data_IF_223975730644
#
_entry.id   IF_223975730644
#
_cell.length_a   1.000
_cell.length_b   1.000
_cell.length_c   1.000
_cell.angle_alpha   90.00
_cell.angle_beta   90.00
_cell.angle_gamma   90.00
#
_symmetry.space_group_name_H-M   'P 1'
#
loop_
_entity.id
_entity.type
_entity.pdbx_description
1 polymer ?
#
# COMPACT_ATOMS: atom_id res chain seq x y z
N UNK A 1 19.82 -14.62 9.92
CA UNK A 1 19.60 -13.47 8.60
C UNK A 1 17.88 -12.80 9.82
N UNK A 2 18.47 -11.42 9.50
CA UNK A 2 17.29 -10.50 10.43
C UNK A 2 16.03 -10.58 9.34
N UNK A 3 14.99 -9.95 10.18
CA UNK A 3 13.84 -9.64 9.38
C UNK A 3 13.64 -8.96 8.37
N UNK A 4 13.51 -8.89 7.36
CA UNK A 4 13.00 -7.55 5.66
C UNK A 4 11.93 -6.89 6.15
N UNK A 5 11.79 -5.65 5.45
CA UNK A 5 10.69 -4.49 5.60
C UNK A 5 9.48 -5.50 5.53
N UNK A 6 8.88 -6.31 4.66
CA UNK A 6 7.79 -7.02 4.66
C UNK A 6 7.68 -8.40 5.45
N UNK A 7 8.69 -8.68 6.47
CA UNK A 7 8.10 -9.04 8.06
C UNK A 7 7.89 -8.16 8.93
N UNK A 8 7.98 -6.97 8.31
CA UNK A 8 7.00 -5.80 9.78
C UNK A 8 6.20 -4.81 8.76
N UNK A 9 5.32 -5.45 8.08
CA UNK A 9 4.49 -4.83 6.81
C UNK A 9 3.02 -4.40 8.17
N UNK A 10 2.85 -5.02 8.76
CA UNK A 10 2.10 -4.93 10.00
C UNK A 10 2.56 -4.08 11.25
N UNK A 11 3.57 -3.25 10.79
CA UNK A 11 4.03 -2.03 12.03
C UNK A 11 3.43 -1.01 11.62
N UNK A 12 3.13 -0.79 9.70
CA UNK A 12 2.98 0.78 9.86
C UNK A 12 1.59 1.31 9.43
N UNK A 13 1.33 1.93 10.14
CA UNK A 13 -0.18 2.45 10.10
C UNK A 13 -1.12 2.47 9.16
N UNK A 14 -2.54 2.26 9.36
CA UNK A 14 -3.26 1.95 8.27
C UNK A 14 -3.53 3.13 7.52
N UNK A 15 -3.51 3.47 6.35
CA UNK A 15 -3.38 4.27 5.26
C UNK A 15 -4.60 5.09 5.27
N UNK A 16 -4.68 6.45 6.06
CA UNK A 16 -6.41 6.62 6.20
C UNK A 16 -6.89 7.25 4.79
N UNK A 17 -8.08 6.27 4.22
CA UNK A 17 -8.64 6.61 3.15
C UNK A 17 -10.16 6.79 3.94
N UNK A 18 -10.76 7.59 3.48
CA UNK A 18 -11.87 7.93 3.40
C UNK A 18 -13.18 7.14 2.88
N UNK A 19 -14.59 6.44 3.52
CA UNK A 19 -15.34 5.75 2.54
C UNK A 19 -15.95 6.60 1.72
N UNK A 20 -15.87 6.31 0.69
CA UNK A 20 -16.58 6.94 -0.79
C UNK A 20 -18.55 7.85 -0.26
N UNK A 21 -18.66 6.78 0.53
CA UNK A 21 -20.59 6.66 0.93
C UNK A 21 -19.98 8.09 2.18
N UNK A 22 -19.28 8.24 2.93
CA UNK A 22 -19.59 9.16 3.81
C UNK A 22 -18.78 10.73 3.14
N UNK A 23 -18.15 10.58 2.08
CA UNK A 23 -17.35 11.40 1.68
C UNK A 23 -18.45 12.20 0.94
N UNK A 24 -19.15 11.35 0.06
CA UNK A 24 -20.34 11.56 -0.88
C UNK A 24 -21.98 12.09 -0.05
N UNK A 25 -22.09 11.64 1.07
CA UNK A 25 -23.72 12.05 1.75
C UNK A 25 -23.46 12.61 2.79
N UNK A 26 -22.30 11.98 3.65
CA UNK A 26 -22.34 12.10 4.97
C UNK A 26 -21.39 12.79 5.86
N UNK A 27 -20.92 13.69 5.27
CA UNK A 27 -19.39 14.67 5.66
C UNK A 27 -19.79 14.44 7.37
N UNK A 28 -18.15 14.80 7.64
CA UNK A 28 -18.65 14.89 9.18
C UNK A 28 -17.30 15.82 9.73
N UNK A 29 -15.96 15.36 9.58
CA UNK A 29 -14.83 16.37 9.66
C UNK A 29 -14.39 16.92 8.50
N UNK A 30 -14.00 17.85 8.58
CA UNK A 30 -13.49 19.60 7.46
C UNK A 30 -12.61 18.52 6.54
N UNK A 31 -12.10 17.58 6.66
CA UNK A 31 -10.98 16.88 5.69
C UNK A 31 -11.72 15.85 4.08
N UNK A 32 -13.59 15.58 4.80
CA UNK A 32 -14.16 14.83 4.39
C UNK A 32 -14.65 15.93 2.92
N UNK A 33 -14.77 17.14 3.47
CA UNK A 33 -15.12 18.16 2.62
C UNK A 33 -13.83 18.36 1.65
N UNK A 34 -13.19 18.52 1.51
CA UNK A 34 -11.41 18.86 0.96
C UNK A 34 -11.87 17.75 -0.28
N UNK A 35 -11.73 15.97 0.44
CA UNK A 35 -11.55 14.98 -0.13
C UNK A 35 -12.57 14.93 -0.99
N UNK A 36 -14.29 15.31 -0.33
CA UNK A 36 -15.10 15.45 -1.76
C UNK A 36 -14.60 16.15 -3.04
N UNK A 37 -14.44 17.43 -2.51
CA UNK A 37 -13.83 18.64 -4.11
C UNK A 37 -12.99 17.40 -4.62
N UNK A 38 -11.75 17.36 -4.50
CA UNK A 38 -10.99 16.04 -4.83
C UNK A 38 -11.46 15.10 -5.59
N UNK A 39 -12.49 14.31 -5.21
CA UNK A 39 -12.19 12.92 -5.86
C UNK A 39 -13.70 12.97 -6.65
N UNK A 40 -14.34 14.34 -6.03
CA UNK A 40 -16.13 13.92 -6.87
C UNK A 40 -16.17 14.82 -7.68
N UNK A 41 -16.35 16.35 -7.32
CA UNK A 41 -16.53 17.90 -7.60
C UNK A 41 -15.07 17.88 -8.94
N UNK A 42 -13.95 17.69 -8.47
CA UNK A 42 -13.04 17.97 -9.38
C UNK A 42 -13.39 17.37 -10.92
N UNK A 43 -14.08 16.28 -10.53
CA UNK A 43 -13.87 15.54 -11.81
C UNK A 43 -15.21 15.55 -12.43
N UNK A 44 -16.22 16.44 -11.70
CA UNK A 44 -17.52 16.55 -12.02
C UNK A 44 -17.19 17.85 -12.87
N UNK A 45 -17.19 18.89 -12.58
CA UNK A 45 -16.60 20.35 -12.70
C UNK A 45 -15.85 20.53 -13.86
N UNK A 46 -15.05 19.41 -14.02
CA UNK A 46 -13.63 19.66 -15.07
C UNK A 46 -13.04 20.84 -14.70
N UNK A 47 -12.42 21.51 -13.63
CA UNK A 47 -11.95 22.97 -13.71
C UNK A 47 -11.17 23.22 -14.28
N UNK A 48 -10.59 24.72 -14.62
CA UNK A 48 -8.93 24.98 -15.37
C UNK A 48 -8.96 24.07 -16.78
N UNK A 49 -10.16 23.73 -17.64
CA UNK A 49 -10.24 23.22 -18.95
C UNK A 49 -9.51 21.87 -18.72
N UNK A 50 -10.03 20.87 -17.76
CA UNK A 50 -10.39 19.72 -17.37
C UNK A 50 -8.79 19.16 -17.09
N UNK A 51 -8.09 20.03 -16.66
CA UNK A 51 -6.71 19.59 -16.18
C UNK A 51 -6.54 18.72 -15.09
N UNK A 52 -5.67 17.94 -14.92
CA UNK A 52 -5.96 16.96 -13.46
C UNK A 52 -5.40 17.74 -12.28
N UNK A 53 -6.16 18.22 -10.97
CA UNK A 53 -5.73 18.21 -10.06
C UNK A 53 -3.95 18.37 -9.60
N UNK A 54 -3.35 19.52 -9.87
CA UNK A 54 -2.59 19.66 -9.13
C UNK A 54 -2.33 20.71 -7.82
N UNK A 55 -1.61 19.62 -6.77
CA UNK A 55 -2.07 20.26 -5.31
C UNK A 55 -0.79 21.58 -5.40
N UNK A 56 0.35 21.83 -6.39
CA UNK A 56 1.25 22.48 -5.91
C UNK A 56 0.92 23.96 -6.36
N UNK A 57 -0.06 23.91 -7.84
CA UNK A 57 -0.51 25.11 -7.95
C UNK A 57 -1.27 25.53 -6.94
N UNK A 58 -0.97 27.61 -6.58
CA UNK A 58 -1.85 27.87 -5.50
C UNK A 58 -3.24 28.02 -6.13
N UNK A 59 -3.78 28.18 -7.66
CA UNK A 59 -5.08 28.62 -8.09
C UNK A 59 -6.09 27.21 -7.82
N UNK A 60 -5.42 26.48 -7.71
CA UNK A 60 -6.08 24.47 -7.84
C UNK A 60 -6.59 24.56 -6.36
N UNK A 61 -5.60 24.78 -5.83
CA UNK A 61 -5.75 24.72 -3.98
C UNK A 61 -7.07 25.93 -3.77
N UNK A 62 -6.43 27.32 -4.39
CA UNK A 62 -7.61 28.30 -3.53
C UNK A 62 -9.09 27.86 -4.28
N UNK A 63 -9.19 26.65 -5.49
CA UNK A 63 -9.95 26.47 -5.80
C UNK A 63 -11.06 25.61 -5.05
N UNK A 64 -9.96 24.41 -4.86
CA UNK A 64 -10.77 23.55 -3.85
C UNK A 64 -11.11 23.70 -2.89
N UNK A 65 -10.36 24.81 -2.01
CA UNK A 65 -10.83 25.21 -0.36
C UNK A 65 -12.23 25.81 -0.52
N UNK A 66 -11.81 27.30 -1.52
CA UNK A 66 -13.30 27.60 -2.17
C UNK A 66 -14.45 26.87 -1.73
N UNK A 67 -14.26 25.41 -2.97
CA UNK A 67 -15.57 24.85 -2.72
C UNK A 67 -15.57 23.62 -1.67
N UNK A 68 -14.50 22.78 -0.62
CA UNK A 68 -14.58 22.72 0.02
C UNK A 68 -15.23 23.22 1.84
N UNK A 69 -14.73 24.98 1.12
CA UNK A 69 -15.45 25.52 2.34
C UNK A 69 -17.30 26.08 2.05
N UNK A 70 -17.63 26.07 1.17
CA UNK A 70 -19.35 25.83 0.51
C UNK A 70 -20.11 24.66 0.68
N UNK A 71 -18.90 23.42 0.72
CA UNK A 71 -20.03 21.92 1.20
C UNK A 71 -19.55 21.74 2.92
N UNK A 72 -19.12 22.27 3.35
CA UNK A 72 -18.42 22.73 4.74
C UNK A 72 -19.72 23.35 5.45
N UNK A 73 -19.96 24.40 5.05
CA UNK A 73 -20.93 25.63 5.06
C UNK A 73 -22.28 24.89 4.99
N UNK A 74 -22.72 23.72 4.06
CA UNK A 74 -24.04 22.83 4.08
C UNK A 74 -24.39 22.20 5.26
N UNK A 75 -23.41 21.55 5.33
CA UNK A 75 -23.08 20.50 6.40
C UNK A 75 -22.78 20.78 7.88
N UNK A 76 -22.49 22.26 8.11
CA UNK A 76 -22.03 22.84 9.29
C UNK A 76 -20.92 22.84 10.09
N UNK A 77 -20.06 22.31 9.29
CA UNK A 77 -18.90 21.84 9.66
C UNK A 77 -17.77 23.11 9.63
N UNK A 78 -17.06 22.86 10.69
CA UNK A 78 -15.94 24.11 10.81
C UNK A 78 -14.48 23.66 10.63
N UNK A 79 -13.60 24.17 10.57
CA UNK A 79 -12.11 23.84 10.81
C UNK A 79 -11.54 23.74 9.19
N UNK A 80 -12.46 24.05 8.05
CA UNK A 80 -11.76 24.06 6.60
C UNK A 80 -10.85 25.22 6.42
N UNK A 81 -9.61 25.34 6.45
CA UNK A 81 -8.53 26.27 6.36
C UNK A 81 -7.86 25.68 5.08
N UNK A 82 -7.13 26.77 4.56
CA UNK A 82 -6.22 26.41 3.50
C UNK A 82 -5.10 25.55 3.89
N UNK A 83 -4.60 25.24 5.13
CA UNK A 83 -3.21 24.86 5.69
C UNK A 83 -3.82 23.16 5.60
N UNK A 84 -4.97 22.79 6.18
CA UNK A 84 -5.99 21.67 5.92
C UNK A 84 -6.03 21.38 4.98
N UNK A 85 -6.13 22.18 3.74
CA UNK A 85 -6.69 21.80 2.42
C UNK A 85 -5.73 21.16 1.89
N UNK A 86 -4.38 22.27 1.88
CA UNK A 86 -3.16 21.88 1.47
C UNK A 86 -2.64 20.41 2.03
N UNK A 87 -3.01 19.97 3.54
CA UNK A 87 -2.64 18.82 4.24
C UNK A 87 -3.32 17.43 3.25
N UNK A 88 -4.47 17.33 3.25
CA UNK A 88 -5.75 16.84 2.55
C UNK A 88 -4.75 16.49 1.42
N UNK A 89 -5.20 17.49 0.45
CA UNK A 89 -4.58 17.22 -1.24
C UNK A 89 -2.96 16.31 -1.27
N UNK A 90 -2.30 16.79 -0.69
CA UNK A 90 -0.64 16.43 -0.73
C UNK A 90 -0.21 15.29 0.62
N UNK A 91 -1.23 14.84 1.14
CA UNK A 91 -0.97 14.23 2.37
C UNK A 91 -0.01 14.36 3.28
N UNK A 92 0.03 15.09 3.67
CA UNK A 92 1.36 15.88 4.29
C UNK A 92 1.71 15.34 5.67
N UNK A 93 2.84 14.96 5.77
CA UNK A 93 3.44 14.55 6.83
C UNK A 93 4.28 15.60 7.43
N UNK A 94 3.81 15.79 8.93
CA UNK A 94 4.36 16.84 9.43
C UNK A 94 6.18 16.42 9.51
N UNK A 95 7.22 17.38 8.91
CA UNK A 95 8.41 17.00 9.53
C UNK A 95 9.14 18.35 9.84
N UNK A 96 9.94 17.90 11.26
CA UNK A 96 11.18 18.76 11.25
C UNK A 96 12.81 18.09 11.98
N UNK A 97 13.38 19.25 11.57
CA UNK A 97 15.12 18.56 11.67
C UNK A 97 15.37 17.98 12.22
N UNK A 98 15.14 17.92 13.64
CA UNK A 98 15.58 17.59 14.76
C UNK A 98 15.85 15.54 14.46
N UNK A 99 14.04 15.33 14.09
CA UNK A 99 13.92 14.04 14.05
C UNK A 99 14.81 12.96 13.07
N UNK A 100 15.13 14.02 11.83
CA UNK A 100 15.39 13.09 10.51
C UNK A 100 17.47 13.47 10.95
N UNK A 101 18.00 14.38 12.21
CA UNK A 101 19.18 14.17 12.38
C UNK A 101 19.27 13.42 13.31
N UNK A 102 18.29 12.72 13.93
CA UNK A 102 18.57 11.72 14.76
C UNK A 102 18.61 10.14 14.33
N UNK A 103 17.63 10.26 13.53
CA UNK A 103 17.37 8.96 12.57
C UNK A 103 18.87 9.07 11.57
N UNK A 104 19.12 9.84 11.22
CA UNK A 104 20.55 9.79 10.60
C UNK A 104 21.63 9.74 10.71
N UNK A 105 21.36 10.15 12.17
CA UNK A 105 23.05 9.97 12.27
C UNK A 105 23.25 8.18 12.93
N UNK A 106 21.94 7.93 13.45
CA UNK A 106 21.75 6.27 13.58
C UNK A 106 21.91 5.56 12.58
N UNK A 107 21.34 5.68 11.24
CA UNK A 107 21.92 4.89 10.08
C UNK A 107 23.44 5.15 9.90
N UNK A 108 23.60 6.20 10.37
CA UNK A 108 24.75 6.48 9.60
C UNK A 108 26.23 5.71 10.57
N UNK A 109 26.11 5.49 11.78
CA UNK A 109 26.66 4.79 12.66
C UNK A 109 26.59 3.36 12.36
N UNK A 110 25.36 2.64 12.37
CA UNK A 110 25.13 1.58 11.80
C UNK A 110 25.79 1.03 10.50
N UNK A 111 25.87 2.33 9.81
CA UNK A 111 26.84 1.66 8.49
C UNK A 111 28.24 1.73 8.94
N UNK A 112 28.54 2.55 9.81
CA UNK A 112 29.76 3.15 9.80
C UNK A 112 30.36 1.32 10.74
N UNK A 113 29.73 0.99 11.90
CA UNK A 113 29.81 -0.53 12.25
C UNK A 113 29.84 -1.56 11.18
N UNK A 114 28.95 -1.51 10.37
CA UNK A 114 29.15 -2.96 9.04
C UNK A 114 30.15 -2.28 8.61
N UNK A 115 30.22 -1.74 7.78
CA UNK A 115 31.74 -1.56 7.19
C UNK A 115 32.80 -1.60 7.85
N UNK A 116 33.27 -1.09 9.14
CA UNK A 116 34.59 -1.69 9.72
C UNK A 116 34.57 -3.00 10.68
N UNK A 117 33.72 -3.31 10.86
CA UNK A 117 33.40 -5.26 11.75
C UNK A 117 34.26 -5.14 13.00
N UNK A 118 34.57 -3.93 13.79
CA UNK A 118 35.74 -4.11 14.59
C UNK A 118 35.30 -2.99 16.32
N UNK A 119 34.58 -2.02 14.97
CA UNK A 119 34.46 -0.75 16.23
C UNK A 119 33.50 -1.30 16.99
N UNK A 120 32.11 -1.39 16.81
CA UNK A 120 31.02 -2.75 17.74
C UNK A 120 30.49 -3.39 17.17
N UNK A 121 29.12 -3.89 18.24
CA UNK A 121 28.31 -4.52 17.30
C UNK A 121 27.00 -3.52 17.17
N UNK A 122 26.43 -4.21 15.46
CA UNK A 122 25.18 -3.52 15.09
C UNK A 122 23.98 -3.81 16.05
N UNK A 123 23.34 -3.05 15.83
CA UNK A 123 21.70 -2.74 16.71
C UNK A 123 20.90 -4.33 16.21
N UNK A 124 20.44 -5.26 16.88
CA UNK A 124 19.55 -6.19 16.03
C UNK A 124 19.14 -6.18 15.15
N UNK A 125 17.87 -5.23 14.94
CA UNK A 125 17.40 -4.85 13.54
C UNK A 125 16.62 -3.53 13.88
N UNK A 126 15.58 -3.26 14.43
CA UNK A 126 15.08 -1.94 14.60
C UNK A 126 14.86 -1.01 15.84
N UNK A 127 14.84 0.50 15.71
CA UNK A 127 15.34 1.27 16.76
C UNK A 127 13.77 2.11 16.53
N UNK A 128 13.37 2.02 17.73
CA UNK A 128 12.23 3.04 17.77
C UNK A 128 12.68 4.76 18.28
N UNK A 129 12.30 5.28 17.91
CA UNK A 129 12.86 7.23 18.90
C UNK A 129 10.96 7.60 18.70
N UNK A 130 11.10 8.67 19.90
CA UNK A 130 9.90 9.11 19.99
C UNK A 130 10.82 10.28 21.07
N UNK A 131 10.17 11.83 20.80
CA UNK A 131 10.62 13.08 21.65
C UNK A 131 9.15 14.00 22.23
N UNK A 132 7.97 13.03 22.18
CA UNK A 132 7.05 13.80 23.14
C UNK A 132 6.51 13.70 24.01
N UNK A 133 7.00 12.87 25.02
CA UNK A 133 7.09 13.35 26.61
C UNK A 133 8.75 12.67 26.85
N UNK A 134 9.55 13.44 26.70
CA UNK A 134 11.01 13.29 26.90
C UNK A 134 11.32 12.98 25.52
N UNK A 135 12.78 12.14 25.78
CA UNK A 135 13.26 11.50 24.84
C UNK A 135 13.30 9.67 25.40
N UNK A 136 12.77 9.00 24.00
CA UNK A 136 12.43 7.71 24.50
C UNK A 136 13.49 7.12 22.93
N UNK A 137 14.34 6.67 23.50
CA UNK A 137 14.94 5.52 22.01
C UNK A 137 15.42 4.29 22.44
N UNK A 138 14.40 3.11 21.96
CA UNK A 138 14.40 2.09 21.87
C UNK A 138 14.69 1.04 20.75
N UNK A 139 15.72 -0.06 21.28
CA UNK A 139 16.25 -1.22 20.29
C UNK A 139 15.10 -2.07 20.66
N UNK A 140 14.32 -2.71 19.15
CA UNK A 140 13.80 -3.80 19.79
C UNK A 140 13.87 -4.75 18.65
N UNK A 141 14.26 -5.93 18.60
CA UNK A 141 14.75 -7.25 18.00
C UNK A 141 13.26 -8.04 16.96
N UNK A 142 13.27 -7.42 15.64
CA UNK A 142 11.88 -7.63 15.06
C UNK A 142 12.35 -9.54 14.83
N UNK A 143 11.43 -10.37 14.80
CA UNK A 143 11.50 -11.54 14.44
C UNK A 143 11.00 -11.93 12.90
N UNK A 144 11.82 -12.66 12.43
CA UNK A 144 11.47 -12.70 11.05
C UNK A 144 10.43 -13.93 10.84
N UNK A 145 9.43 -13.59 10.24
CA UNK A 145 8.50 -14.33 9.47
C UNK A 145 9.13 -15.29 8.48
N UNK A 146 8.77 -16.98 9.14
CA UNK A 146 9.16 -17.95 8.34
C UNK A 146 8.59 -18.19 7.16
N UNK A 147 6.90 -17.47 6.67
CA UNK A 147 6.57 -17.92 5.72
C UNK A 147 6.74 -15.98 5.22
N UNK A 148 7.41 -15.80 5.30
CA UNK A 148 7.73 -14.38 4.83
C UNK A 148 7.97 -14.40 3.14
N UNK A 149 6.85 -14.16 2.40
CA UNK A 149 6.95 -13.93 0.73
C UNK A 149 8.53 -13.63 0.18
N UNK A 150 9.34 -12.70 0.79
CA UNK A 150 10.57 -12.00 0.21
C UNK A 150 12.04 -12.32 0.64
N UNK A 151 11.53 -13.23 2.02
CA UNK A 151 13.25 -13.29 2.61
C UNK A 151 12.69 -14.75 3.19
N UNK A 152 12.15 -15.01 3.17
CA UNK A 152 11.87 -17.10 3.17
C UNK A 152 12.39 -17.91 2.31
N UNK A 153 12.58 -17.36 1.34
CA UNK A 153 13.26 -18.12 -0.10
C UNK A 153 12.29 -19.32 -0.30
N UNK A 154 11.35 -19.55 0.13
CA UNK A 154 10.18 -20.37 -0.02
C UNK A 154 9.46 -20.03 -0.69
N UNK A 155 8.33 -21.15 -1.40
CA UNK A 155 7.01 -21.04 -2.29
C UNK A 155 6.27 -20.74 -1.26
N UNK A 156 5.03 -20.12 -0.52
CA UNK A 156 4.34 -19.64 0.29
C UNK A 156 3.13 -20.80 -0.15
N UNK A 157 2.61 -21.35 0.80
CA UNK A 157 1.80 -22.56 0.88
C UNK A 157 0.56 -21.83 0.93
N UNK A 158 -0.52 -21.95 -0.07
CA UNK A 158 -1.46 -21.51 -0.14
C UNK A 158 -2.94 -22.40 0.10
N UNK A 159 -3.58 -22.95 1.13
CA UNK A 159 -4.53 -23.63 1.15
C UNK A 159 -5.90 -22.82 0.60
N UNK A 160 -6.06 -24.29 -0.60
CA UNK A 160 -7.45 -23.57 -1.34
C UNK A 160 -8.66 -24.82 -1.20
N UNK A 161 -9.47 -24.54 -1.21
CA UNK A 161 -10.91 -26.07 -1.54
C UNK A 161 -10.51 -26.17 -2.66
N UNK A 162 -11.12 -27.66 -2.90
CA UNK A 162 -11.32 -28.18 -4.48
C UNK A 162 -12.30 -27.14 -5.63
N UNK A 163 -13.35 -26.32 -4.79
CA UNK A 163 -14.05 -25.86 -5.74
C UNK A 163 -13.54 -24.50 -5.92
N UNK A 164 -12.86 -23.97 -5.32
CA UNK A 164 -11.97 -22.77 -5.01
C UNK A 164 -11.80 -22.19 -6.57
N UNK A 165 -12.44 -21.15 -7.26
CA UNK A 165 -11.96 -20.07 -8.10
C UNK A 165 -10.89 -19.94 -8.49
N UNK A 166 -10.21 -19.33 -9.83
CA UNK A 166 -9.08 -18.36 -9.67
C UNK A 166 -9.50 -17.21 -9.30
N UNK A 167 -10.64 -16.78 -8.89
CA UNK A 167 -11.04 -15.47 -8.24
C UNK A 167 -10.48 -15.34 -6.70
N UNK A 168 -11.10 -16.70 -6.23
CA UNK A 168 -11.04 -16.84 -4.94
C UNK A 168 -9.77 -16.86 -4.20
N UNK A 169 -8.67 -17.35 -5.22
CA UNK A 169 -7.15 -17.28 -4.83
C UNK A 169 -6.68 -15.71 -5.06
N UNK A 170 -6.73 -15.00 -6.16
CA UNK A 170 -6.66 -13.93 -6.39
C UNK A 170 -6.81 -13.00 -5.12
N UNK A 171 -8.02 -12.69 -5.22
CA UNK A 171 -8.83 -12.40 -3.84
C UNK A 171 -8.42 -12.59 -2.39
N UNK A 172 -7.48 -13.37 -2.05
CA UNK A 172 -7.18 -14.48 -1.03
C UNK A 172 -5.81 -13.70 -1.16
N UNK A 173 -4.93 -13.83 -2.28
CA UNK A 173 -3.72 -13.25 -2.26
C UNK A 173 -3.60 -11.42 -2.54
N UNK A 174 -4.89 -11.12 -3.05
CA UNK A 174 -5.20 -9.54 -2.95
C UNK A 174 -5.33 -9.24 -1.81
N UNK A 175 -5.95 -9.72 -0.50
CA UNK A 175 -5.96 -9.45 1.19
C UNK A 175 -5.21 -9.73 1.60
N UNK A 176 -3.84 -10.93 1.58
CA UNK A 176 -2.85 -10.97 2.44
C UNK A 176 -1.66 -10.32 2.37
N UNK A 177 -1.73 -10.03 0.89
CA UNK A 177 -0.16 -9.25 0.43
C UNK A 177 -0.59 -8.03 -0.16
N UNK A 178 -2.05 -7.49 -0.23
CA UNK A 178 -2.36 -5.57 -0.25
C UNK A 178 -1.95 -5.64 -2.09
N UNK A 179 -1.92 -6.44 -2.40
CA UNK A 179 -1.31 -6.52 -4.16
C UNK A 179 -2.79 -5.33 -4.95
N UNK A 180 -2.39 -4.50 -5.83
CA UNK A 180 -2.85 -4.20 -6.89
C UNK A 180 -3.26 -4.53 -7.97
N UNK A 181 -2.55 -5.25 -8.83
CA UNK A 181 -2.94 -5.35 -10.11
C UNK A 181 -1.91 -6.62 -10.27
N UNK A 182 -2.44 -8.67 -9.56
CA UNK A 182 -1.63 -8.98 -9.42
C UNK A 182 -1.91 -9.98 -10.76
N UNK A 183 -0.28 -10.26 -11.38
CA UNK A 183 -0.52 -11.37 -12.42
C UNK A 183 0.17 -13.02 -12.16
N UNK A 184 -0.68 -13.62 -12.55
CA UNK A 184 -0.32 -15.20 -12.30
C UNK A 184 -0.05 -15.46 -13.69
N UNK A 185 1.72 -16.38 -12.94
CA UNK A 185 1.87 -17.33 -14.07
C UNK A 185 2.68 -18.65 -13.78
N UNK A 186 2.41 -19.78 -14.75
CA UNK A 186 2.85 -21.33 -13.80
C UNK A 186 3.75 -21.02 -14.94
N UNK A 187 4.96 -22.03 -14.67
CA UNK A 187 5.58 -22.32 -15.44
C UNK A 187 5.62 -22.39 -17.19
N UNK A 188 4.24 -22.77 -17.29
CA UNK A 188 4.39 -23.21 -18.70
C UNK A 188 3.34 -22.41 -19.78
N UNK A 189 2.57 -21.46 -18.49
CA UNK A 189 1.14 -20.53 -19.69
C UNK A 189 0.90 -19.74 -18.31
N UNK A 190 0.03 -18.16 -18.69
CA UNK A 190 0.10 -16.55 -18.24
C UNK A 190 -1.41 -16.91 -17.66
N UNK A 191 -1.66 -17.76 -16.65
CA UNK A 191 -3.33 -17.47 -16.27
C UNK A 191 -3.77 -16.91 -16.12
N UNK A 192 -2.90 -15.53 -15.31
CA UNK A 192 -3.87 -14.25 -15.24
C UNK A 192 -2.51 -12.96 -15.43
N UNK A 193 -3.23 -12.18 -16.44
CA UNK A 193 -2.70 -10.62 -16.61
C UNK A 193 -3.59 -9.94 -17.30
N UNK A 194 -4.00 -8.74 -16.57
CA UNK A 194 -4.78 -7.90 -16.92
C UNK A 194 -3.55 -6.86 -17.62
N UNK A 195 -3.16 -7.17 -18.83
CA UNK A 195 -2.27 -6.03 -19.76
C UNK A 195 -3.33 -5.47 -20.62
N UNK A 196 -3.15 -3.54 -20.83
CA UNK A 196 -3.50 -3.04 -22.07
C UNK A 196 -3.05 -3.45 -23.15
N UNK A 197 -1.68 -3.47 -22.92
CA UNK A 197 -0.68 -3.93 -24.27
C UNK A 197 -1.17 -5.26 -25.35
N UNK A 198 -2.38 -6.44 -24.27
CA UNK A 198 -1.96 -7.30 -25.19
C UNK A 198 -3.91 -7.70 -24.51
N UNK A 199 -4.69 -7.85 -25.86
CA UNK A 199 -5.73 -7.72 -25.66
C UNK A 199 -6.21 -9.37 -25.77
N UNK A 200 -5.64 -9.96 -26.27
CA UNK A 200 -5.73 -11.42 -26.14
C UNK A 200 -5.29 -12.25 -24.56
N UNK A 201 -4.83 -11.95 -24.13
CA UNK A 201 -4.35 -12.18 -23.15
C UNK A 201 -5.73 -11.69 -21.93
N UNK A 202 -5.73 -10.93 -21.61
CA UNK A 202 -6.84 -10.27 -20.93
C UNK A 202 -8.25 -11.39 -21.38
N UNK A 203 -8.93 -11.55 -22.41
CA UNK A 203 -10.05 -11.86 -22.84
C UNK A 203 -9.28 -13.42 -21.94
N UNK A 204 -8.70 -14.42 -22.45
CA UNK A 204 -8.04 -15.47 -21.64
C UNK A 204 -8.16 -15.49 -20.23
N UNK A 205 -7.68 -14.63 -19.72
CA UNK A 205 -7.63 -14.06 -18.29
C UNK A 205 -8.96 -14.00 -17.67
N UNK A 206 -9.76 -13.09 -18.17
CA UNK A 206 -11.56 -13.13 -17.73
C UNK A 206 -12.32 -14.09 -18.07
N UNK A 207 -12.03 -14.99 -18.87
CA UNK A 207 -12.17 -16.64 -18.87
C UNK A 207 -12.18 -17.80 -17.90
N UNK A 208 -10.64 -17.43 -17.36
CA UNK A 208 -9.91 -18.09 -16.45
C UNK A 208 -10.34 -17.82 -14.98
N UNK A 209 -11.32 -16.72 -14.86
CA UNK A 209 -11.49 -16.37 -13.39
C UNK A 209 -12.81 -16.97 -13.24
N UNK A 210 -13.75 -17.97 -13.52
CA UNK A 210 -14.83 -18.30 -12.90
C UNK A 210 -14.21 -19.95 -13.19
N UNK A 211 -13.32 -20.33 -14.15
CA UNK A 211 -12.58 -21.86 -13.70
C UNK A 211 -12.19 -22.18 -12.22
N UNK A 212 -12.36 -23.65 -12.13
CA UNK A 212 -11.94 -23.87 -10.80
C UNK A 212 -10.72 -24.10 -11.11
N UNK A 213 -10.18 -23.61 -10.17
CA UNK A 213 -8.45 -23.81 -9.94
C UNK A 213 -7.40 -24.79 -9.79
N UNK A 214 -8.44 -26.41 -9.68
CA UNK A 214 -8.20 -27.40 -10.19
C UNK A 214 -7.36 -27.73 -11.54
N UNK A 215 -7.93 -27.19 -12.61
CA UNK A 215 -8.29 -27.21 -14.46
C UNK A 215 -6.59 -26.35 -14.66
N UNK A 216 -6.46 -25.28 -13.63
CA UNK A 216 -5.50 -24.43 -14.34
C UNK A 216 -4.41 -24.63 -13.30
N UNK A 217 -4.04 -25.47 -12.40
CA UNK A 217 -3.02 -25.16 -11.31
C UNK A 217 -2.85 -26.57 -10.62
N UNK A 218 -1.79 -27.59 -10.71
CA UNK A 218 -1.62 -28.61 -10.18
C UNK A 218 -0.75 -28.54 -8.63
N UNK A 219 -1.51 -29.07 -7.98
CA UNK A 219 -0.91 -28.90 -6.41
C UNK A 219 0.36 -29.53 -6.17
N UNK A 220 1.14 -29.37 -7.20
CA UNK A 220 2.86 -29.58 -6.77
C UNK A 220 3.28 -28.21 -7.49
N UNK A 221 2.54 -27.52 -8.23
CA UNK A 221 3.06 -26.80 -9.03
C UNK A 221 3.54 -25.37 -8.70
N UNK A 222 4.27 -24.78 -9.07
CA UNK A 222 4.98 -23.61 -8.66
C UNK A 222 4.29 -22.39 -9.31
N UNK A 223 3.28 -21.31 -8.97
CA UNK A 223 2.57 -20.37 -9.41
C UNK A 223 3.64 -19.09 -8.85
N UNK A 224 3.72 -18.64 -9.78
CA UNK A 224 4.50 -16.97 -10.09
C UNK A 224 3.47 -16.26 -9.62
N UNK A 225 3.40 -15.40 -8.65
CA UNK A 225 2.80 -13.85 -8.74
C UNK A 225 3.36 -12.44 -8.88
N UNK A 226 3.19 -11.90 -10.01
CA UNK A 226 3.88 -10.49 -9.83
C UNK A 226 3.06 -9.48 -9.90
N UNK A 227 3.51 -8.51 -9.16
CA UNK A 227 2.58 -6.63 -8.91
C UNK A 227 3.39 -5.98 -8.58
N UNK A 228 2.39 -4.70 -9.35
CA UNK A 228 3.68 -3.42 -8.93
C UNK A 228 4.06 -2.50 -7.60
N UNK A 229 3.46 -3.73 -6.75
CA UNK A 229 3.54 -3.37 -4.77
C UNK A 229 4.84 -4.08 -4.33
N UNK A 230 5.05 -5.59 -5.30
CA UNK A 230 6.49 -6.43 -4.63
C UNK A 230 7.50 -6.03 -5.69
N UNK A 231 8.63 -5.50 -4.88
CA UNK A 231 9.81 -5.47 -4.99
C UNK A 231 10.46 -7.09 -6.25
N UNK A 232 9.77 -8.12 -5.81
CA UNK A 232 10.11 -9.26 -6.48
C UNK A 232 9.04 -10.16 -6.28
N UNK A 233 9.01 -11.01 -7.91
CA UNK A 233 8.07 -12.13 -8.01
C UNK A 233 7.19 -12.86 -6.88
N UNK A 234 6.57 -13.42 -6.29
CA UNK A 234 6.20 -14.55 -5.33
C UNK A 234 6.05 -15.78 -5.79
N UNK A 235 6.66 -16.67 -5.44
CA UNK A 235 6.40 -18.13 -5.70
C UNK A 235 5.44 -18.74 -4.89
N UNK A 236 4.27 -19.37 -5.17
CA UNK A 236 3.20 -19.89 -4.19
C UNK A 236 3.11 -21.29 -4.69
N UNK A 237 2.84 -22.18 -3.91
CA UNK A 237 2.25 -23.89 -3.83
C UNK A 237 0.73 -23.80 -3.54
N UNK A 238 -0.04 -23.94 -4.61
CA UNK A 238 -1.22 -24.17 -4.10
C UNK A 238 -1.45 -25.66 -3.19
N UNK A 239 -1.78 -25.89 -2.42
CA UNK A 239 -2.60 -27.35 -1.85
C UNK A 239 -3.77 -27.40 -1.18
N UNK A 240 -4.21 -28.35 -2.07
CA UNK A 240 -5.88 -28.31 -1.97
C UNK A 240 -6.18 -29.18 -1.17
N UNK A 241 -6.64 -28.40 -0.10
CA UNK A 241 -7.12 -29.22 0.99
C UNK A 241 -9.14 -29.99 1.14
N UNK A 242 -9.33 -31.36 1.31
CA UNK A 242 -10.01 -31.52 1.14
C UNK A 242 -11.38 -31.05 1.37
#
# INVERSE_FOLDING_TARGET
>A
MSACIDCTLDLFPPQVNFPLCTIAHTPRLPEHCVEYVKVIKWVEEAPFNGAALDADDPSHVDWVLTQALARAQEYDIKGVDRRLTQGVLKRIIPAVASTNAVIAASCALEAIKLATKSTAKPINNYLNFTDIEGVYCGVVQMERDPECPTCSGGYIQVPCSNDDTLQALIDKLTEKFQLKNPSLETATDKIYMISELIPELREKSVLNLERPLKELVSADEDVLVADEVLSKSLSIRVTYVR
#
